data_IF_511782054851
#
_entry.id   IF_511782054851
#
_cell.length_a   1.000
_cell.length_b   1.000
_cell.length_c   1.000
_cell.angle_alpha   90.00
_cell.angle_beta   90.00
_cell.angle_gamma   90.00
#
_symmetry.space_group_name_H-M   'P 1'
#
loop_
_entity.id
_entity.type
_entity.pdbx_description
1 polymer ?
#
# COMPACT_ATOMS: atom_id res chain seq x y z
N UNK A 1 70.20 -3.33 -13.83
CA UNK A 1 70.02 -1.98 -13.93
C UNK A 1 68.36 -1.74 -14.04
N UNK A 2 67.75 -1.71 -12.58
CA UNK A 2 66.70 -2.21 -11.86
C UNK A 2 65.56 -0.62 -12.49
N UNK A 3 64.13 -0.46 -12.50
CA UNK A 3 63.27 0.05 -11.68
C UNK A 3 62.29 -0.87 -10.83
N UNK A 4 62.32 -0.33 -10.31
CA UNK A 4 60.74 -1.13 -8.85
C UNK A 4 59.45 -0.48 -9.05
N UNK A 5 58.39 -1.46 -8.96
CA UNK A 5 57.62 -1.10 -8.02
C UNK A 5 56.70 -0.48 -9.28
N UNK A 6 54.93 -0.70 -9.45
CA UNK A 6 54.18 -0.64 -7.92
C UNK A 6 52.95 -1.64 -8.35
N UNK A 7 52.44 -2.44 -7.48
CA UNK A 7 50.77 -2.77 -7.23
C UNK A 7 50.21 -1.46 -6.91
N UNK A 8 49.00 -1.62 -7.56
CA UNK A 8 47.88 -0.81 -6.88
C UNK A 8 47.25 -1.72 -6.17
N UNK A 9 46.64 -2.12 -4.55
CA UNK A 9 46.41 -2.66 -3.69
C UNK A 9 45.09 -1.73 -3.40
N UNK A 10 43.67 -1.79 -3.95
CA UNK A 10 42.40 -0.91 -2.92
C UNK A 10 42.23 0.10 -3.54
N UNK A 11 40.80 -0.14 -3.76
CA UNK A 11 39.85 0.65 -4.05
C UNK A 11 38.18 0.11 -3.13
N UNK A 12 37.98 -0.23 -2.24
CA UNK A 12 36.77 -0.32 -2.52
C UNK A 12 35.89 -0.10 -2.95
N UNK A 13 34.77 -0.91 -3.20
CA UNK A 13 33.25 -0.58 -3.61
C UNK A 13 32.70 0.50 -2.77
N UNK A 14 32.29 1.71 -3.29
CA UNK A 14 31.12 2.62 -2.48
C UNK A 14 29.78 2.04 -3.17
N UNK A 15 29.41 0.72 -2.86
CA UNK A 15 28.03 0.29 -3.82
C UNK A 15 27.49 -0.33 -2.38
N UNK A 16 27.27 0.15 -1.25
CA UNK A 16 26.39 -0.16 -0.21
C UNK A 16 25.44 0.83 0.31
N UNK A 17 25.33 1.75 -0.29
CA UNK A 17 24.06 2.80 0.29
C UNK A 17 22.93 2.98 -0.09
N UNK A 18 22.65 2.41 -1.53
CA UNK A 18 21.56 2.35 -2.64
C UNK A 18 20.06 1.47 -2.16
N UNK A 19 20.89 0.14 -1.77
CA UNK A 19 19.95 -0.87 -0.88
C UNK A 19 18.95 -0.62 -0.11
N UNK A 20 19.37 0.12 0.84
CA UNK A 20 18.56 0.76 1.60
C UNK A 20 16.98 1.81 1.71
N UNK A 21 17.54 2.51 0.16
CA UNK A 21 16.31 3.23 0.16
C UNK A 21 15.64 2.47 -0.98
N UNK A 22 15.23 1.90 -1.22
CA UNK A 22 14.95 0.44 -1.93
C UNK A 22 13.91 -0.68 -0.87
N UNK A 23 14.52 -0.53 -0.21
CA UNK A 23 13.56 -1.57 1.28
C UNK A 23 12.56 -0.74 1.81
N UNK A 24 12.63 0.34 2.05
CA UNK A 24 11.67 1.69 2.78
C UNK A 24 10.53 2.07 1.89
N UNK A 25 10.62 2.20 0.63
CA UNK A 25 10.14 2.09 -0.32
C UNK A 25 8.73 0.95 -0.39
N UNK A 26 9.58 -0.39 -0.38
CA UNK A 26 8.67 -1.47 0.07
C UNK A 26 7.85 -1.44 0.76
N UNK A 27 8.42 -1.10 2.25
CA UNK A 27 7.46 -1.07 3.37
C UNK A 27 6.46 -0.14 3.33
N UNK A 28 6.46 1.19 3.02
CA UNK A 28 5.67 1.85 2.96
C UNK A 28 4.32 1.44 2.08
N UNK A 29 5.23 0.70 0.51
CA UNK A 29 4.06 0.57 -0.22
C UNK A 29 3.00 -0.74 0.43
N UNK A 30 3.84 -1.54 1.18
CA UNK A 30 3.39 -2.48 1.93
C UNK A 30 2.22 -2.20 2.75
N UNK A 31 2.44 -1.10 3.39
CA UNK A 31 1.47 -0.35 4.71
C UNK A 31 0.83 -0.07 4.01
N UNK A 32 0.59 0.93 2.81
CA UNK A 32 -0.49 1.94 1.84
C UNK A 32 -1.30 0.62 1.28
N UNK A 33 -0.91 -0.60 0.62
CA UNK A 33 -1.44 -1.78 0.12
C UNK A 33 -2.69 -2.06 0.68
N UNK A 34 -2.02 -2.94 2.29
CA UNK A 34 -2.57 -3.64 3.87
C UNK A 34 -3.60 -2.12 3.97
N UNK A 35 -3.41 -1.07 4.54
CA UNK A 35 -4.34 -0.22 4.48
C UNK A 35 -5.30 0.15 3.92
N UNK A 36 -5.46 0.35 2.38
CA UNK A 36 -6.24 -0.10 1.41
C UNK A 36 -7.29 -0.72 1.50
N UNK A 37 -6.74 -1.97 1.31
CA UNK A 37 -7.14 -3.53 1.22
C UNK A 37 -8.27 -3.43 2.59
N UNK A 38 -7.96 -3.12 3.88
CA UNK A 38 -8.50 -3.15 5.16
C UNK A 38 -9.75 -2.37 5.17
N UNK A 39 -9.34 -1.18 4.08
CA UNK A 39 -10.66 -0.06 4.36
C UNK A 39 -12.47 -0.81 3.59
N UNK A 40 -11.66 -2.43 2.77
CA UNK A 40 -12.82 -2.71 1.71
C UNK A 40 -14.10 -3.40 2.64
N UNK A 41 -13.64 -3.47 3.68
CA UNK A 41 -14.91 -4.70 4.57
C UNK A 41 -16.01 -3.85 5.18
N UNK A 42 -15.24 -2.37 5.45
CA UNK A 42 -16.07 -1.09 6.41
C UNK A 42 -16.81 -0.60 4.78
N UNK A 43 -16.49 -0.78 3.69
CA UNK A 43 -17.11 0.45 3.09
C UNK A 43 -18.51 -0.60 2.13
N UNK A 44 -18.25 -1.88 2.14
CA UNK A 44 -19.17 -2.75 1.76
C UNK A 44 -20.19 -3.18 2.52
N UNK A 45 -21.70 -3.13 2.56
CA UNK A 45 -22.42 -4.14 3.59
C UNK A 45 -21.98 -4.81 3.70
N UNK A 46 -22.32 -4.99 5.15
CA UNK A 46 -21.72 -6.12 5.84
C UNK A 46 -22.28 -7.40 5.73
N UNK A 47 -23.40 -7.54 5.04
CA UNK A 47 -24.11 -8.88 4.39
C UNK A 47 -23.07 -9.17 2.76
N UNK A 48 -22.46 -8.66 2.60
CA UNK A 48 -21.84 -8.92 1.17
C UNK A 48 -20.19 -9.40 1.35
N UNK A 49 -19.39 -10.36 0.92
CA UNK A 49 -18.21 -10.64 1.20
C UNK A 49 -17.48 -10.32 -0.50
N UNK A 50 -16.62 -9.27 0.02
CA UNK A 50 -15.90 -8.61 -1.30
C UNK A 50 -14.91 -9.47 -1.36
N UNK A 51 -14.88 -10.30 -3.18
CA UNK A 51 -13.86 -10.83 -3.64
C UNK A 51 -12.78 -10.21 -4.02
N UNK A 52 -11.48 -10.30 -3.61
CA UNK A 52 -10.40 -9.46 -4.40
C UNK A 52 -10.16 -9.81 -5.87
N UNK A 53 -9.82 -9.15 -6.46
CA UNK A 53 -9.73 -9.21 -8.06
C UNK A 53 -8.03 -8.64 -8.41
N UNK A 54 -7.66 -7.52 -7.78
CA UNK A 54 -6.68 -6.70 -7.93
C UNK A 54 -6.19 -5.96 -7.11
N UNK A 55 -4.72 -5.58 -6.56
CA UNK A 55 -4.63 -4.82 -5.33
C UNK A 55 -2.91 -4.11 -6.07
N UNK A 56 -2.89 -3.12 -6.21
CA UNK A 56 -1.66 -2.76 -6.47
C UNK A 56 -1.03 -1.11 -6.76
N UNK A 57 -0.42 -0.30 -7.17
CA UNK A 57 -0.69 0.93 -7.17
C UNK A 57 -1.40 1.41 -7.58
N UNK A 58 -1.85 2.22 -7.46
CA UNK A 58 -2.95 3.28 -8.22
C UNK A 58 -2.24 4.14 -9.21
N UNK A 59 -3.70 5.05 -10.36
CA UNK A 59 -2.91 6.15 -11.51
C UNK A 59 -2.30 7.08 -10.74
N UNK A 60 -2.32 7.58 -9.54
CA UNK A 60 -2.09 8.56 -9.02
C UNK A 60 -1.01 8.78 -7.83
N UNK A 61 -0.18 9.75 -8.07
CA UNK A 61 0.65 9.21 -6.83
C UNK A 61 0.57 8.98 -5.88
N UNK A 62 1.25 8.24 -4.85
CA UNK A 62 1.30 7.69 -3.58
C UNK A 62 -0.71 7.01 -3.55
N UNK A 63 -1.00 6.31 -4.62
CA UNK A 63 -2.34 5.78 -4.52
C UNK A 63 -2.14 4.27 -4.58
N UNK A 64 -3.19 3.75 -4.02
CA UNK A 64 -3.71 2.31 -4.12
C UNK A 64 -4.55 2.06 -5.01
N UNK A 65 -4.99 1.09 -5.83
CA UNK A 65 -6.12 0.47 -6.22
C UNK A 65 -6.40 -0.57 -6.14
N UNK A 66 -7.53 -1.06 -5.59
CA UNK A 66 -7.73 -2.42 -5.36
C UNK A 66 -9.49 -2.20 -6.01
N UNK A 67 -9.32 -3.60 -6.99
CA UNK A 67 -10.55 -4.09 -7.60
C UNK A 67 -10.98 -5.34 -7.01
N UNK A 68 -12.37 -5.04 -7.01
CA UNK A 68 -12.88 -6.23 -5.97
C UNK A 68 -14.55 -6.39 -7.04
N UNK A 69 -14.67 -7.71 -6.37
CA UNK A 69 -16.26 -8.45 -6.89
C UNK A 69 -17.20 -8.49 -5.89
N UNK A 70 -18.24 -7.76 -6.06
CA UNK A 70 -19.90 -8.49 -5.56
C UNK A 70 -20.76 -8.95 -6.31
N UNK A 71 -20.76 -10.60 -6.09
CA UNK A 71 -21.00 -11.34 -7.12
C UNK A 71 -20.60 -11.29 -8.11
N UNK A 72 -21.27 -10.98 -9.05
CA UNK A 72 -20.89 -10.69 -10.65
C UNK A 72 -20.50 -9.41 -11.08
N UNK A 73 -20.72 -8.45 -10.37
CA UNK A 73 -20.21 -7.03 -10.64
C UNK A 73 -18.71 -7.01 -10.21
N UNK A 74 -17.72 -5.94 -10.71
CA UNK A 74 -16.75 -5.71 -10.41
C UNK A 74 -16.95 -3.93 -10.43
N UNK A 75 -16.23 -3.96 -8.67
CA UNK A 75 -16.06 -2.48 -8.49
C UNK A 75 -14.42 -1.74 -7.79
N UNK A 76 -14.47 -0.69 -7.90
CA UNK A 76 -12.62 -0.47 -7.68
C UNK A 76 -13.30 0.85 -6.24
N UNK A 77 -12.34 0.46 -5.81
CA UNK A 77 -11.80 1.57 -4.64
C UNK A 77 -10.20 2.07 -4.96
N UNK A 78 -10.00 3.29 -5.16
CA UNK A 78 -8.98 3.93 -5.07
C UNK A 78 -8.46 4.76 -3.45
N UNK A 79 -7.43 4.17 -3.23
CA UNK A 79 -6.79 4.69 -1.98
C UNK A 79 -5.88 5.86 -2.16
N UNK A 80 -6.05 6.65 -1.50
CA UNK A 80 -4.89 8.35 -1.83
C UNK A 80 -4.41 8.66 -0.56
N UNK A 81 -2.77 8.32 -0.26
CA UNK A 81 -1.95 8.67 0.71
C UNK A 81 -1.59 10.26 1.08
N UNK A 82 -0.92 10.36 2.10
CA UNK A 82 0.36 10.80 1.98
C UNK A 82 1.63 10.69 1.63
N UNK A 83 2.27 11.40 1.32
CA UNK A 83 3.66 11.14 0.75
C UNK A 83 4.44 9.61 2.05
N UNK A 84 3.56 9.80 3.09
CA UNK A 84 4.14 7.91 3.46
C UNK A 84 2.93 7.44 3.67
N UNK A 85 2.08 6.80 4.73
CA UNK A 85 1.33 5.74 4.88
C UNK A 85 -0.08 6.56 5.22
N UNK A 86 -0.29 7.59 5.36
CA UNK A 86 -1.27 8.56 6.00
C UNK A 86 -2.17 8.62 5.21
N UNK A 87 -3.43 7.54 5.06
CA UNK A 87 -4.90 7.80 4.20
C UNK A 87 -5.66 9.01 4.24
N UNK A 88 -5.47 10.12 3.36
CA UNK A 88 -6.05 11.46 3.39
C UNK A 88 -7.36 11.53 2.09
N UNK A 89 -7.24 10.04 1.05
CA UNK A 89 -9.16 10.37 0.68
C UNK A 89 -9.09 8.70 -0.21
N UNK A 90 -10.71 8.40 -0.25
CA UNK A 90 -10.70 7.33 -0.87
C UNK A 90 -11.87 7.58 -2.24
N UNK A 91 -11.87 7.05 -3.04
CA UNK A 91 -13.05 6.93 -4.37
C UNK A 91 -13.44 5.47 -4.44
N UNK A 92 -14.75 5.13 -4.51
CA UNK A 92 -15.56 4.07 -4.59
C UNK A 92 -16.24 4.49 -6.03
N UNK A 93 -15.70 3.50 -6.95
CA UNK A 93 -16.64 3.33 -8.55
C UNK A 93 -16.41 5.21 -8.72
N UNK A 94 -15.27 5.70 -8.50
CA UNK A 94 -15.32 7.30 -8.63
C UNK A 94 -15.74 7.82 -8.33
N UNK A 95 -16.57 7.62 -7.21
CA UNK A 95 -17.15 8.97 -6.14
C UNK A 95 -16.14 8.94 -4.55
N UNK A 96 -16.06 10.15 -4.64
CA UNK A 96 -15.10 10.11 -3.19
C UNK A 96 -16.14 10.13 -1.94
N UNK A 97 -14.98 9.68 -1.63
CA UNK A 97 -15.83 9.28 0.25
C UNK A 97 -15.74 10.30 1.47
N UNK A 98 -16.90 11.16 1.37
CA UNK A 98 -17.15 12.05 2.02
C UNK A 98 -15.66 11.79 3.40
N UNK A 99 -15.34 13.42 3.37
CA UNK A 99 -14.13 13.31 4.83
C UNK A 99 -14.91 13.11 6.59
N UNK A 100 -16.07 12.81 6.65
CA UNK A 100 -16.97 12.49 7.98
C UNK A 100 -16.71 11.19 7.72
N UNK A 101 -16.85 10.38 6.89
CA UNK A 101 -16.93 8.84 6.29
C UNK A 101 -15.52 8.39 6.45
N UNK A 102 -14.60 8.94 5.94
CA UNK A 102 -13.11 8.48 5.86
C UNK A 102 -12.59 8.69 7.55
N UNK A 103 -12.80 9.95 8.02
CA UNK A 103 -12.47 10.39 9.64
C UNK A 103 -12.86 8.69 10.16
N UNK A 104 -14.29 8.79 10.19
CA UNK A 104 -14.96 7.45 11.01
C UNK A 104 -14.28 6.15 10.81
N UNK A 105 -13.76 5.97 9.38
CA UNK A 105 -13.22 4.78 9.15
C UNK A 105 -11.85 4.55 9.85
N UNK A 106 -11.16 6.13 9.87
CA UNK A 106 -10.22 6.09 10.20
C UNK A 106 -10.13 6.01 11.51
N UNK A 107 -10.75 6.36 12.56
CA UNK A 107 -10.63 6.61 13.81
C UNK A 107 -11.25 5.12 14.60
N UNK A 108 -12.47 4.74 13.86
CA UNK A 108 -13.03 3.67 14.81
C UNK A 108 -13.11 2.58 13.97
N UNK A 109 -12.21 2.23 12.89
CA UNK A 109 -12.39 0.94 12.13
C UNK A 109 -10.72 0.96 12.33
N UNK A 110 -10.09 1.22 10.87
CA UNK A 110 -8.86 1.11 10.74
C UNK A 110 -7.73 0.95 11.70
N UNK A 111 -7.84 1.13 12.94
CA UNK A 111 -7.13 1.30 14.18
C UNK A 111 -7.46 -0.13 15.04
N UNK A 112 -8.55 -0.72 14.66
CA UNK A 112 -8.84 -1.57 15.34
C UNK A 112 -8.71 -2.99 15.19
N UNK A 113 -8.37 -4.30 15.87
CA UNK A 113 -8.40 -5.68 15.55
C UNK A 113 -8.93 -6.33 14.87
N UNK A 114 -10.42 -5.57 14.49
CA UNK A 114 -11.35 -5.83 13.58
C UNK A 114 -10.84 -5.05 11.88
N UNK A 115 -10.40 -4.66 11.77
CA UNK A 115 -9.58 -4.36 10.59
C UNK A 115 -8.72 -5.19 10.56
N UNK A 116 -8.56 -5.50 11.26
CA UNK A 116 -7.10 -6.85 11.12
C UNK A 116 -7.60 -8.02 10.51
N UNK A 117 -8.58 -8.48 11.74
CA UNK A 117 -9.19 -10.01 11.07
C UNK A 117 -10.12 -9.66 9.97
N UNK A 118 -10.89 -8.61 9.51
CA UNK A 118 -11.62 -8.51 8.51
C UNK A 118 -10.85 -8.24 6.95
N UNK A 119 -9.38 -8.68 7.53
CA UNK A 119 -8.45 -7.78 5.88
C UNK A 119 -9.02 -9.19 5.18
N UNK A 120 -9.53 -8.75 3.56
CA UNK A 120 -9.94 -9.49 2.69
C UNK A 120 -8.22 -10.35 1.97
N UNK A 121 -7.49 -10.65 2.37
CA UNK A 121 -6.21 -11.07 2.05
C UNK A 121 -6.37 -12.41 2.19
N UNK A 122 -6.26 -13.13 0.83
CA UNK A 122 -5.53 -14.57 1.32
C UNK A 122 -4.84 -14.90 2.89
N UNK A 123 -5.69 -15.46 3.61
CA UNK A 123 -4.62 -16.03 4.79
C UNK A 123 -3.32 -17.43 3.97
N UNK A 124 -2.19 -16.87 4.33
CA UNK A 124 -1.31 -17.36 3.69
C UNK A 124 -0.92 -18.34 5.09
#
# INVERSE_FOLDING_TARGET
MRPRAARPAGALLPIAVVAFLTACDSSVDRLRITTCRRTLPALVAADLSPRLLHVGRGSAPDSVRVDYALGQRQHRIDCLFDGGAGLIGIRMDHKAVSGGALFMLKKYYLETLDSEANDPAPAR
#
